data_IF_338127412760
#
_entry.id   IF_338127412760
#
_cell.length_a   1.000
_cell.length_b   1.000
_cell.length_c   1.000
_cell.angle_alpha   90.00
_cell.angle_beta   90.00
_cell.angle_gamma   90.00
#
_symmetry.space_group_name_H-M   'P 1'
#
loop_
_entity.id
_entity.type
_entity.pdbx_description
1 polymer ?
2 non-polymer ?
3 water ?
#
# COMPACT_ATOMS: atom_id res chain seq x y z
CA UNK A 1 -6.63 2.95 -7.53
C UNK A 1 -7.71 2.52 -8.52
N UNK A 2 -7.36 2.12 -9.77
CA UNK A 2 -8.35 1.61 -10.75
C UNK A 2 -8.76 0.18 -10.41
N UNK A 3 -9.91 -0.27 -10.94
CA UNK A 3 -10.26 -1.69 -10.80
C UNK A 3 -9.17 -2.62 -11.35
N UNK A 4 -8.51 -2.24 -12.44
CA UNK A 4 -7.40 -3.02 -12.99
C UNK A 4 -6.26 -3.15 -11.98
N UNK A 5 -5.89 -2.04 -11.35
CA UNK A 5 -4.84 -2.08 -10.33
C UNK A 5 -5.25 -2.92 -9.12
N UNK A 6 -6.50 -2.83 -8.70
CA UNK A 6 -6.95 -3.62 -7.55
C UNK A 6 -6.92 -5.11 -7.87
N UNK A 7 -7.29 -5.46 -9.10
CA UNK A 7 -7.23 -6.85 -9.53
C UNK A 7 -5.78 -7.35 -9.50
N UNK A 8 -4.85 -6.51 -9.96
CA UNK A 8 -3.43 -6.83 -9.90
C UNK A 8 -2.95 -7.00 -8.46
N UNK A 9 -3.42 -6.13 -7.56
CA UNK A 9 -3.10 -6.26 -6.14
C UNK A 9 -3.60 -7.58 -5.55
N UNK A 10 -4.84 -7.95 -5.87
CA UNK A 10 -5.39 -9.22 -5.39
C UNK A 10 -4.63 -10.43 -5.95
N UNK A 11 -4.22 -10.34 -7.22
CA UNK A 11 -3.41 -11.39 -7.85
C UNK A 11 -2.04 -11.58 -7.20
N UNK A 12 -1.49 -10.52 -6.62
CA UNK A 12 -0.20 -10.56 -5.92
C UNK A 12 -0.33 -10.72 -4.41
N UNK A 13 -1.55 -10.76 -3.88
CA UNK A 13 -1.75 -10.93 -2.44
C UNK A 13 -1.43 -9.69 -1.65
N UNK A 14 -1.58 -8.52 -2.27
CA UNK A 14 -1.42 -7.24 -1.59
C UNK A 14 -2.75 -6.76 -1.05
N UNK A 15 -2.76 -6.12 0.12
CA UNK B 1 -7.35 -5.22 -2.29
C UNK B 1 -8.75 -5.18 -2.89
N UNK B 2 -9.77 -5.00 -2.03
CA UNK B 2 -11.18 -5.12 -2.50
C UNK B 2 -11.56 -3.91 -3.35
N UNK B 3 -12.64 -4.04 -4.14
CA UNK B 3 -13.16 -2.87 -4.85
C UNK B 3 -13.40 -1.67 -3.92
N UNK B 4 -13.93 -1.92 -2.72
CA UNK B 4 -14.17 -0.85 -1.74
C UNK B 4 -12.86 -0.19 -1.29
N UNK B 5 -11.86 -1.02 -1.02
CA UNK B 5 -10.54 -0.52 -0.64
C UNK B 5 -9.91 0.31 -1.75
N UNK B 6 -10.04 -0.15 -2.99
CA UNK B 6 -9.53 0.57 -4.15
C UNK B 6 -10.20 1.93 -4.32
N UNK B 7 -11.52 1.99 -4.15
CA UNK B 7 -12.21 3.27 -4.24
C UNK B 7 -11.71 4.26 -3.20
N UNK B 8 -11.47 3.78 -1.99
CA UNK B 8 -10.93 4.62 -0.91
C UNK B 8 -9.50 5.09 -1.20
N UNK B 9 -8.68 4.20 -1.73
CA UNK B 9 -7.29 4.54 -2.10
C UNK B 9 -7.25 5.61 -3.19
N UNK B 10 -8.06 5.40 -4.23
CA UNK B 10 -8.17 6.33 -5.36
C UNK B 10 -8.61 7.72 -4.88
N UNK B 11 -9.62 7.76 -4.02
CA UNK B 11 -10.13 9.02 -3.47
C UNK B 11 -9.11 9.76 -2.61
N UNK B 12 -8.26 9.01 -1.91
CA UNK B 12 -7.21 9.58 -1.07
C UNK B 12 -5.92 9.95 -1.83
N UNK B 13 -5.90 9.77 -3.15
CA UNK B 13 -4.76 10.21 -3.97
C UNK B 13 -3.58 9.29 -3.87
N UNK B 14 -3.83 7.98 -3.85
CA UNK B 14 -2.74 7.02 -3.63
C UNK B 14 -1.77 6.93 -4.84
N UNK B 15 -0.46 7.10 -4.64
CA UNK C 1 9.04 0.12 -3.84
C UNK C 1 10.41 -0.54 -3.96
N UNK C 2 11.47 0.00 -3.30
CA UNK C 2 12.82 -0.63 -3.33
C UNK C 2 12.89 -1.79 -2.32
N UNK C 3 13.92 -2.65 -2.42
CA UNK C 3 14.09 -3.71 -1.41
C UNK C 3 14.21 -3.19 0.02
N UNK C 4 14.91 -2.06 0.20
CA UNK C 4 15.02 -1.41 1.51
C UNK C 4 13.65 -1.03 2.04
N UNK C 5 12.81 -0.47 1.18
CA UNK C 5 11.46 -0.08 1.55
C UNK C 5 10.58 -1.28 1.88
N UNK C 6 10.65 -2.31 1.04
CA UNK C 6 9.90 -3.54 1.27
C UNK C 6 10.32 -4.19 2.60
N UNK C 7 11.61 -4.15 2.90
CA UNK C 7 12.12 -4.65 4.18
C UNK C 7 11.56 -3.85 5.36
N UNK C 8 11.50 -2.53 5.21
CA UNK C 8 10.89 -1.66 6.22
C UNK C 8 9.39 -1.94 6.41
N UNK C 9 8.71 -2.23 5.30
CA UNK C 9 7.29 -2.60 5.36
C UNK C 9 7.09 -3.89 6.15
N UNK C 10 7.92 -4.90 5.86
CA UNK C 10 7.88 -6.16 6.62
C UNK C 10 8.17 -5.92 8.10
N UNK C 11 9.13 -5.04 8.40
CA UNK C 11 9.45 -4.72 9.80
C UNK C 11 8.26 -4.13 10.56
N UNK C 12 7.45 -3.33 9.87
CA UNK C 12 6.27 -2.70 10.48
C UNK C 12 4.96 -3.49 10.32
N UNK C 13 5.00 -4.66 9.69
CA UNK C 13 3.77 -5.46 9.49
C UNK C 13 2.82 -4.85 8.49
N UNK C 14 3.35 -4.10 7.53
CA UNK C 14 2.57 -3.55 6.42
C UNK C 14 2.61 -4.50 5.23
N UNK C 15 3.78 -5.07 4.95
CA UNK D 1 6.12 -6.89 1.57
C UNK D 1 7.19 -7.66 0.82
N UNK D 2 6.86 -8.71 0.00
CA UNK D 2 7.92 -9.53 -0.66
C UNK D 2 8.46 -8.79 -1.89
N UNK D 3 9.65 -9.17 -2.38
CA UNK D 3 10.14 -8.60 -3.64
C UNK D 3 9.16 -8.76 -4.82
N UNK D 4 8.48 -9.91 -4.88
CA UNK D 4 7.49 -10.21 -5.91
C UNK D 4 6.31 -9.22 -5.85
N UNK D 5 5.82 -8.96 -4.64
CA UNK D 5 4.73 -7.99 -4.45
C UNK D 5 5.13 -6.58 -4.85
N UNK D 6 6.33 -6.16 -4.47
CA UNK D 6 6.84 -4.84 -4.86
C UNK D 6 6.96 -4.70 -6.38
N UNK D 7 7.50 -5.73 -7.03
CA UNK D 7 7.59 -5.76 -8.50
C UNK D 7 6.20 -5.68 -9.15
N UNK D 8 5.23 -6.41 -8.59
CA UNK D 8 3.86 -6.41 -9.13
C UNK D 8 3.19 -5.04 -9.03
N UNK D 9 3.41 -4.36 -7.91
CA UNK D 9 2.90 -3.01 -7.73
C UNK D 9 3.49 -2.02 -8.72
N UNK D 10 4.79 -2.09 -8.93
CA UNK D 10 5.45 -1.23 -9.91
C UNK D 10 4.98 -1.53 -11.33
N UNK D 11 4.79 -2.81 -11.64
CA UNK D 11 4.24 -3.21 -12.94
C UNK D 11 2.84 -2.65 -13.20
N UNK D 12 2.05 -2.52 -12.13
CA UNK D 12 0.70 -1.94 -12.19
C UNK D 12 0.66 -0.41 -12.13
N UNK D 13 1.81 0.25 -12.01
CA UNK D 13 1.86 1.71 -12.05
C UNK D 13 1.41 2.34 -10.77
N UNK D 14 1.78 1.75 -9.64
CA UNK D 14 1.33 2.30 -8.36
C UNK D 14 1.98 3.66 -8.07
N UNK D 15 1.20 4.73 -7.84
CA UNK E 1 -2.85 1.58 8.71
C UNK E 1 -2.73 2.19 10.10
N UNK E 2 -1.98 1.57 11.05
CA UNK E 2 -1.86 2.22 12.40
C UNK E 2 -0.97 3.47 12.31
N UNK E 3 -1.07 4.38 13.30
CA UNK E 3 -0.15 5.52 13.36
C UNK E 3 1.32 5.11 13.31
N UNK E 4 1.67 4.05 14.03
CA UNK E 4 3.02 3.49 14.03
C UNK E 4 3.43 3.05 12.62
N UNK E 5 2.53 2.37 11.91
CA UNK E 5 2.81 1.94 10.54
C UNK E 5 2.98 3.13 9.60
N UNK E 6 2.12 4.14 9.74
CA UNK E 6 2.21 5.35 8.92
C UNK E 6 3.54 6.10 9.15
N UNK E 7 3.96 6.22 10.41
CA UNK E 7 5.27 6.80 10.74
C UNK E 7 6.40 6.00 10.09
N UNK E 8 6.31 4.68 10.15
CA UNK E 8 7.31 3.82 9.54
C UNK E 8 7.37 3.99 8.03
N UNK E 9 6.20 4.14 7.39
CA UNK E 9 6.14 4.38 5.95
C UNK E 9 6.82 5.70 5.58
N UNK E 10 6.51 6.76 6.34
CA UNK E 10 7.13 8.06 6.11
C UNK E 10 8.64 8.02 6.32
N UNK E 11 9.08 7.31 7.35
CA UNK E 11 10.52 7.14 7.60
C UNK E 11 11.23 6.43 6.44
N UNK E 12 10.52 5.52 5.78
CA UNK E 12 11.04 4.77 4.63
C UNK E 12 10.89 5.49 3.28
N UNK E 13 10.39 6.72 3.28
CA UNK E 13 10.39 7.56 2.07
C UNK E 13 9.04 7.99 1.56
N UNK E 14 7.96 7.56 2.21
CA UNK E 14 6.62 8.01 1.83
C UNK E 14 6.37 9.46 2.25
N UNK E 15 5.40 10.14 1.63
CA UNK F 1 1.81 8.71 3.26
C UNK F 1 1.39 9.70 4.33
N UNK F 2 0.48 10.66 4.01
CA UNK F 2 0.11 11.73 4.98
C UNK F 2 -0.81 11.18 6.08
N UNK F 3 -0.93 11.91 7.20
CA UNK F 3 -1.91 11.52 8.21
C UNK F 3 -3.32 11.29 7.66
N UNK F 4 -3.77 12.17 6.76
CA UNK F 4 -5.08 12.05 6.11
C UNK F 4 -5.19 10.74 5.31
N UNK F 5 -4.15 10.44 4.54
CA UNK F 5 -4.11 9.19 3.77
C UNK F 5 -4.11 7.95 4.67
N UNK F 6 -3.29 7.98 5.71
CA UNK F 6 -3.22 6.87 6.65
C UNK F 6 -4.55 6.64 7.37
N UNK F 7 -5.26 7.72 7.71
CA UNK F 7 -6.59 7.59 8.31
C UNK F 7 -7.60 6.96 7.35
N UNK F 8 -7.57 7.37 6.08
CA UNK F 8 -8.39 6.74 5.05
C UNK F 8 -8.04 5.25 4.89
N UNK F 9 -6.75 4.95 4.89
CA UNK F 9 -6.28 3.56 4.81
C UNK F 9 -6.77 2.74 6.01
N UNK F 10 -6.62 3.31 7.20
CA UNK F 10 -7.09 2.69 8.43
C UNK F 10 -8.59 2.42 8.40
N UNK F 11 -9.38 3.38 7.92
CA UNK F 11 -10.84 3.23 7.84
C UNK F 11 -11.28 2.11 6.88
N UNK F 12 -10.49 1.88 5.82
CA UNK F 12 -10.77 0.85 4.82
C UNK F 12 -10.12 -0.51 5.12
N UNK F 13 -9.30 -0.59 6.17
CA UNK F 13 -8.59 -1.83 6.53
C UNK F 13 -7.41 -2.10 5.63
N UNK F 14 -6.82 -1.04 5.07
CA UNK F 14 -5.59 -1.15 4.29
C UNK F 14 -4.36 -1.00 5.19
N UNK F 15 -4.05 0.18 5.70
X LIG G 1 -4.39 0.14 -4.60
X LIG G 1 -3.29 -0.17 -5.58
X LIG G 1 -2.65 -1.40 -5.51
X LIG G 1 -2.94 0.77 -6.55
X LIG G 1 -1.67 -1.71 -6.45
X LIG G 1 -1.96 0.47 -7.48
X LIG G 1 -1.32 -0.77 -7.43
X LIG G 1 1.17 -5.06 -4.01
X LIG G 1 0.43 -4.61 -5.25
X LIG G 1 -0.28 -3.40 -5.26
X LIG G 1 0.50 -5.40 -6.40
X LIG G 1 -0.94 -3.00 -6.43
X LIG G 1 -0.16 -5.00 -7.56
X LIG G 1 -0.88 -3.80 -7.57
X LIG H 1 -3.80 -2.68 -1.68
X LIG H 1 -3.13 -1.66 -0.80
X LIG H 1 -2.56 -0.52 -1.39
X LIG H 1 -3.11 -1.79 0.59
X LIG H 1 -1.97 0.48 -0.61
X LIG H 1 -2.51 -0.81 1.38
X LIG H 1 -1.95 0.31 0.78
X LIG H 1 -1.66 3.78 -4.43
X LIG H 1 -1.18 3.28 -3.09
X LIG H 1 -1.78 2.18 -2.50
X LIG H 1 -0.12 3.92 -2.44
X LIG H 1 -1.34 1.69 -1.25
X LIG H 1 0.33 3.46 -1.21
X LIG H 1 -0.26 2.34 -0.62
X LIG I 1 5.84 -0.73 -0.64
X LIG I 1 6.36 0.30 0.32
X LIG I 1 6.15 0.14 1.68
X LIG I 1 7.02 1.43 -0.15
X LIG I 1 6.63 1.09 2.58
X LIG I 1 7.49 2.39 0.74
X LIG I 1 7.29 2.22 2.11
X LIG I 1 3.37 0.51 6.28
X LIG I 1 4.80 0.67 5.83
X LIG I 1 5.08 0.78 4.48
X LIG I 1 5.82 0.72 6.77
X LIG I 1 6.39 0.95 4.04
X LIG I 1 7.14 0.88 6.34
X LIG I 1 7.42 1.00 4.98
X LIG J 1 2.61 -5.63 -0.02
X LIG J 1 2.01 -4.30 -0.45
X LIG J 1 2.65 -3.45 -1.37
X LIG J 1 0.79 -3.91 0.08
X LIG J 1 2.09 -2.21 -1.79
X LIG J 1 0.23 -2.70 -0.31
X LIG J 1 0.85 -1.86 -1.23
X LIG J 1 2.30 2.09 -4.58
X LIG J 1 2.89 0.78 -4.14
X LIG J 1 2.21 -0.04 -3.22
X LIG J 1 4.12 0.41 -4.65
X LIG J 1 2.77 -1.28 -2.79
X LIG J 1 4.68 -0.79 -4.23
X LIG J 1 4.02 -1.62 -3.33
X LIG K 1 -0.73 1.54 5.09
X LIG K 1 0.15 0.78 4.13
X LIG K 1 0.96 1.49 3.25
X LIG K 1 0.14 -0.60 4.07
X LIG K 1 1.81 0.86 2.34
X LIG K 1 0.96 -1.26 3.15
X LIG K 1 1.78 -0.54 2.29
X LIG K 1 4.04 5.19 1.15
X LIG K 1 3.69 3.78 0.79
X LIG K 1 3.00 3.01 1.71
X LIG K 1 4.03 3.28 -0.46
X LIG K 1 2.62 1.69 1.39
X LIG K 1 3.66 1.99 -0.79
X LIG K 1 2.95 1.20 0.12
X LIG L 1 -0.23 5.03 2.09
X LIG L 1 -1.50 5.42 1.39
X LIG L 1 -2.65 4.64 1.57
X LIG L 1 -1.53 6.54 0.56
X LIG L 1 -3.82 5.01 0.93
X LIG L 1 -2.71 6.89 -0.08
X LIG L 1 -3.85 6.13 0.09
X LIG L 1 -6.23 0.64 0.62
X LIG L 1 -6.23 2.11 0.91
X LIG L 1 -5.05 2.85 0.80
X LIG L 1 -7.41 2.75 1.26
X LIG L 1 -5.06 4.22 1.06
X LIG L 1 -7.43 4.12 1.52
X LIG L 1 -6.25 4.85 1.42
#
# INVERSE_FOLDING_TARGET
XTPRQARAARAAACX
XTPRQARAARAAACX
XTPRQARAARAAACX
XTPRQARAARAAACX
XTPRQARAARAAACX
XTPRQARAARAAACX
B0I CB1 CG1 CD1 CD2 CE1 CE2 CZ1 CB2 CG2 CD3 CD4 CE3 CE4 CZ2
B0I CB1 CG1 CD1 CD2 CE1 CE2 CZ1 CB2 CG2 CD3 CD4 CE3 CE4 CZ2
B0I CB1 CG1 CD1 CD2 CE1 CE2 CZ1 CB2 CG2 CD3 CD4 CE3 CE4 CZ2
B0I CB1 CG1 CD1 CD2 CE1 CE2 CZ1 CB2 CG2 CD3 CD4 CE3 CE4 CZ2
B0I CB1 CG1 CD1 CD2 CE1 CE2 CZ1 CB2 CG2 CD3 CD4 CE3 CE4 CZ2
B0I CB1 CG1 CD1 CD2 CE1 CE2 CZ1 CB2 CG2 CD3 CD4 CE3 CE4 CZ2
#
